data_IF_344755454555
#
_entry.id   IF_344755454555
#
_cell.length_a   1.000
_cell.length_b   1.000
_cell.length_c   1.000
_cell.angle_alpha   90.00
_cell.angle_beta   90.00
_cell.angle_gamma   90.00
#
_symmetry.space_group_name_H-M   'P 1'
#
loop_
_entity.id
_entity.type
_entity.pdbx_description
1 polymer ?
#
# COMPACT_ATOMS: atom_id res chain seq x y z
N UNK A 1 20.40 7.58 -36.70
CA UNK A 1 19.83 8.84 -36.09
C UNK A 1 18.16 8.61 -36.49
N UNK A 2 17.42 9.47 -35.13
CA UNK A 2 16.25 8.48 -35.07
C UNK A 2 15.24 9.78 -35.99
N UNK A 3 14.36 9.63 -36.04
CA UNK A 3 13.34 10.71 -36.75
C UNK A 3 12.72 11.80 -35.64
N UNK A 4 12.96 11.43 -34.92
CA UNK A 4 12.68 12.53 -33.61
C UNK A 4 13.40 13.44 -33.42
N UNK A 5 15.16 12.86 -34.16
CA UNK A 5 16.09 13.99 -33.55
C UNK A 5 15.82 15.19 -35.10
N UNK A 6 15.51 14.46 -36.04
CA UNK A 6 15.19 15.61 -37.19
C UNK A 6 14.37 16.20 -37.26
N UNK A 7 12.79 15.79 -36.35
CA UNK A 7 12.07 16.80 -36.24
C UNK A 7 11.94 17.57 -34.88
N UNK A 8 12.62 18.02 -33.85
CA UNK A 8 13.29 18.59 -32.97
C UNK A 8 14.21 19.84 -33.78
N UNK A 9 15.23 19.68 -34.69
CA UNK A 9 15.74 20.30 -35.24
C UNK A 9 15.12 21.28 -36.40
N UNK A 10 14.21 20.67 -36.72
CA UNK A 10 13.61 21.42 -37.60
C UNK A 10 12.32 22.60 -37.13
N UNK A 11 12.07 22.14 -36.10
CA UNK A 11 10.99 23.11 -35.15
C UNK A 11 11.55 23.86 -34.30
N UNK A 12 12.98 24.03 -34.03
CA UNK A 12 13.88 24.87 -33.53
C UNK A 12 14.58 25.72 -34.78
N UNK A 13 14.62 25.25 -36.04
CA UNK A 13 14.70 26.22 -37.09
C UNK A 13 13.46 27.20 -37.34
N UNK A 14 12.49 26.16 -37.56
CA UNK A 14 11.22 27.26 -37.85
C UNK A 14 10.89 28.49 -36.52
N UNK A 15 11.19 28.09 -34.98
CA UNK A 15 11.10 28.78 -34.42
C UNK A 15 11.79 30.21 -34.21
N UNK A 16 13.02 29.91 -35.10
CA UNK A 16 14.12 30.98 -35.12
C UNK A 16 13.71 31.87 -36.17
N UNK A 17 13.33 31.69 -37.51
CA UNK A 17 12.82 32.01 -38.75
C UNK A 17 11.35 32.93 -38.02
N UNK A 18 10.71 32.98 -37.52
CA UNK A 18 9.34 33.29 -36.86
C UNK A 18 9.97 34.62 -36.11
N UNK A 19 10.77 34.03 -35.00
CA UNK A 19 11.49 35.64 -34.35
C UNK A 19 12.15 36.25 -34.87
N UNK A 20 13.15 35.99 -36.17
CA UNK A 20 14.07 36.66 -36.90
C UNK A 20 12.74 38.21 -37.74
N UNK A 21 11.53 37.28 -38.49
CA UNK A 21 10.58 37.98 -38.84
C UNK A 21 9.94 39.17 -38.06
N UNK A 22 9.55 38.51 -36.96
CA UNK A 22 9.40 39.57 -35.77
C UNK A 22 9.97 40.76 -35.52
N UNK A 23 11.42 40.09 -35.19
CA UNK A 23 12.27 41.45 -35.19
C UNK A 23 12.38 42.26 -36.22
N UNK A 24 12.50 41.94 -37.58
CA UNK A 24 12.75 42.26 -38.89
C UNK A 24 11.18 43.52 -39.18
N UNK A 25 10.17 43.05 -38.51
CA UNK A 25 8.75 44.01 -38.66
C UNK A 25 8.79 45.00 -37.68
N UNK A 26 9.58 44.88 -36.41
CA UNK A 26 8.99 46.19 -35.36
C UNK A 26 10.22 47.11 -35.68
N UNK A 27 11.39 47.03 -36.55
CA UNK A 27 12.48 48.13 -36.74
C UNK A 27 11.70 49.40 -37.88
N UNK A 28 10.53 49.31 -38.27
CA UNK A 28 9.61 50.49 -39.23
C UNK A 28 9.10 51.70 -38.89
N UNK A 29 8.78 51.35 -38.22
CA UNK A 29 7.45 52.81 -37.32
C UNK A 29 7.44 53.15 -36.10
N UNK A 30 8.64 54.08 -35.63
CA UNK A 30 8.46 54.75 -34.24
C UNK A 30 9.46 56.42 -34.51
N UNK A 31 8.74 57.17 -35.29
CA UNK A 31 9.40 58.30 -35.46
C UNK A 31 8.27 59.46 -36.04
N UNK A 32 7.03 59.54 -34.90
CA UNK A 32 6.34 60.58 -35.25
C UNK A 32 5.96 60.84 -34.08
N UNK A 33 6.24 62.17 -33.45
CA UNK A 33 5.76 63.11 -32.62
C UNK A 33 4.70 62.59 -31.79
N UNK A 34 5.15 62.49 -30.40
CA UNK A 34 4.52 62.62 -29.16
C UNK A 34 4.35 63.48 -28.79
N UNK A 35 3.26 64.53 -28.65
CA UNK A 35 2.67 65.52 -27.79
C UNK A 35 2.34 65.33 -26.52
N UNK A 36 2.53 65.86 -25.56
CA UNK A 36 2.05 65.61 -24.29
C UNK A 36 0.44 65.60 -23.98
N UNK A 37 -0.22 65.57 -24.31
CA UNK A 37 -1.85 64.39 -24.45
C UNK A 37 -1.22 63.05 -24.80
N UNK A 38 -0.25 62.34 -25.46
CA UNK A 38 -0.24 61.03 -25.49
C UNK A 38 0.60 60.08 -24.54
N UNK A 39 1.44 61.20 -23.62
CA UNK A 39 1.51 60.52 -22.10
C UNK A 39 0.88 60.26 -21.55
N UNK A 40 -0.46 61.30 -21.40
CA UNK A 40 -1.28 60.85 -20.45
C UNK A 40 -2.38 59.92 -20.45
N UNK A 41 -2.77 59.62 -22.27
CA UNK A 41 -3.41 58.17 -22.90
C UNK A 41 -2.72 56.97 -22.29
N UNK A 42 -1.33 56.98 -22.64
CA UNK A 42 -0.17 55.86 -22.14
C UNK A 42 -0.86 55.50 -20.80
N UNK A 43 -0.16 56.91 -19.66
CA UNK A 43 -0.04 56.48 -18.23
C UNK A 43 -1.39 55.84 -17.88
N UNK A 44 -2.69 56.29 -18.04
CA UNK A 44 -3.97 55.64 -17.89
C UNK A 44 -4.37 54.63 -18.75
N UNK A 45 -3.60 53.86 -19.83
CA UNK A 45 -3.62 52.71 -20.17
C UNK A 45 -2.73 51.64 -19.42
N UNK A 46 -1.56 52.57 -19.11
CA UNK A 46 -0.62 51.38 -18.13
C UNK A 46 -1.52 51.15 -16.76
N UNK A 47 -1.81 52.30 -16.11
CA UNK A 47 -2.80 52.08 -14.60
C UNK A 47 -3.47 51.31 -15.24
N UNK A 48 -4.59 51.26 -15.98
CA UNK A 48 -5.71 50.80 -16.42
C UNK A 48 -5.02 48.49 -16.56
N UNK A 49 -3.81 48.68 -17.44
CA UNK A 49 -3.51 47.68 -17.55
C UNK A 49 -2.84 46.79 -16.42
N UNK A 50 -1.69 47.23 -15.52
CA UNK A 50 -0.90 47.28 -14.18
C UNK A 50 -2.61 46.69 -13.41
N UNK A 51 -3.92 47.53 -13.10
CA UNK A 51 -5.09 47.28 -12.22
C UNK A 51 -5.92 45.75 -12.78
N UNK A 52 -5.73 45.86 -13.84
CA UNK A 52 -6.41 44.66 -14.80
C UNK A 52 -5.31 43.53 -14.68
N UNK A 53 -3.84 43.40 -14.70
CA UNK A 53 -3.00 42.40 -14.41
C UNK A 53 -2.69 41.94 -13.04
N UNK A 54 -2.75 42.76 -12.35
CA UNK A 54 -3.42 42.45 -10.51
C UNK A 54 -4.32 41.37 -10.17
N UNK A 55 -5.46 41.89 -11.25
CA UNK A 55 -6.80 41.25 -10.81
C UNK A 55 -6.84 39.97 -11.51
N UNK A 56 -5.94 39.95 -12.11
CA UNK A 56 -6.02 38.41 -13.05
C UNK A 56 -4.92 37.43 -12.13
N UNK A 57 -3.63 38.10 -12.17
CA UNK A 57 -2.55 37.41 -11.10
C UNK A 57 -3.21 36.99 -10.24
N UNK A 58 -4.23 37.44 -8.90
CA UNK A 58 -4.86 37.10 -7.80
C UNK A 58 -5.45 36.14 -7.46
N UNK A 59 -6.78 36.21 -9.33
CA UNK A 59 -7.61 35.01 -9.36
C UNK A 59 -6.84 33.60 -9.91
N UNK A 60 -5.71 33.58 -10.59
CA UNK A 60 -5.23 32.64 -10.54
C UNK A 60 -4.84 31.99 -9.60
N UNK A 61 -4.75 32.97 -8.59
CA UNK A 61 -3.62 32.15 -7.19
C UNK A 61 -4.80 31.39 -6.15
N UNK A 62 -5.87 32.19 -6.36
CA UNK A 62 -6.68 31.28 -5.51
C UNK A 62 -7.23 30.28 -6.26
N UNK A 63 -7.79 30.42 -7.77
CA UNK A 63 -8.11 29.06 -8.10
C UNK A 63 -7.04 27.50 -8.22
N UNK A 64 -5.76 28.13 -7.81
CA UNK A 64 -4.55 27.51 -7.67
C UNK A 64 -4.31 26.87 -6.24
N UNK A 65 -5.01 27.58 -5.05
CA UNK A 65 -5.00 26.90 -3.89
C UNK A 65 -5.93 26.28 -3.64
N UNK A 66 -7.19 26.12 -4.08
CA UNK A 66 -8.80 25.53 -3.32
C UNK A 66 -8.93 24.93 -4.48
N UNK A 67 -8.54 23.76 -5.26
CA UNK A 67 -9.29 22.78 -5.84
C UNK A 67 -9.81 21.51 -4.70
N UNK A 68 -11.01 21.86 -4.71
CA UNK A 68 -11.91 20.58 -3.88
C UNK A 68 -11.78 19.50 -5.07
N UNK A 69 -11.16 18.08 -3.59
CA UNK A 69 -11.73 16.75 -4.50
C UNK A 69 -13.06 16.68 -4.52
N UNK A 70 -13.60 16.22 -5.66
CA UNK A 70 -15.61 16.59 -5.92
C UNK A 70 -15.77 14.93 -5.07
N UNK A 71 -16.52 15.16 -4.42
CA UNK A 71 -17.32 13.70 -4.23
C UNK A 71 -17.98 13.10 -5.42
N UNK A 72 -18.28 11.75 -5.82
CA UNK A 72 -18.93 11.30 -6.25
C UNK A 72 -20.29 11.96 -6.48
N UNK A 73 -21.03 11.00 -7.43
CA UNK A 73 -22.28 12.49 -7.47
C UNK A 73 -23.11 11.21 -6.93
N UNK A 74 -24.57 11.69 -6.37
CA UNK A 74 -25.01 11.80 -5.65
C UNK A 74 -26.02 10.16 -5.92
N UNK A 75 -26.27 10.27 -6.88
CA UNK A 75 -26.96 9.24 -7.70
C UNK A 75 -25.62 7.82 -7.77
N UNK A 76 -24.97 8.14 -8.05
CA UNK A 76 -24.19 6.88 -7.66
C UNK A 76 -23.25 6.52 -6.76
N UNK A 77 -24.10 6.66 -5.50
CA UNK A 77 -23.47 6.60 -4.21
C UNK A 77 -25.13 6.40 -3.15
N UNK A 78 -25.02 5.02 -2.75
CA UNK A 78 -25.83 4.36 -1.70
C UNK A 78 -26.70 4.86 -0.51
N UNK A 79 -27.32 5.55 -0.42
CA UNK A 79 -27.99 6.31 0.63
C UNK A 79 -27.09 6.04 2.14
N UNK A 80 -26.94 5.03 2.26
CA UNK A 80 -25.81 4.27 3.44
C UNK A 80 -24.78 5.14 3.96
N UNK A 81 -24.19 5.51 2.39
CA UNK A 81 -22.66 6.03 2.08
C UNK A 81 -22.69 7.54 1.97
N UNK A 82 -24.00 8.03 1.80
CA UNK A 82 -24.20 9.55 1.04
C UNK A 82 -24.22 10.46 2.60
N UNK A 83 -23.05 11.09 2.96
CA UNK A 83 -23.12 11.74 3.75
C UNK A 83 -24.39 12.96 4.06
N UNK A 84 -24.99 12.91 5.20
CA UNK A 84 -25.47 14.20 5.75
C UNK A 84 -25.18 15.41 5.82
N UNK A 85 -25.47 16.52 5.28
CA UNK A 85 -24.52 17.95 5.09
C UNK A 85 -24.45 18.48 6.65
N UNK A 86 -23.68 19.12 6.64
CA UNK A 86 -23.21 19.66 8.07
C UNK A 86 -22.73 19.11 9.14
N UNK A 87 -23.08 17.81 8.82
CA UNK A 87 -22.46 16.41 10.08
C UNK A 87 -21.55 16.03 9.71
N UNK A 88 -20.45 16.36 8.64
CA UNK A 88 -18.66 16.18 8.21
C UNK A 88 -18.13 16.86 9.77
N UNK A 89 -17.43 16.34 10.10
CA UNK A 89 -16.44 16.84 11.27
C UNK A 89 -15.27 16.26 11.57
N UNK A 90 -13.90 16.74 11.36
CA UNK A 90 -12.72 16.59 11.53
C UNK A 90 -12.39 16.16 13.06
N UNK A 91 -12.02 14.97 13.51
CA UNK A 91 -12.18 15.08 15.14
C UNK A 91 -11.13 15.69 15.73
N UNK A 92 -10.27 15.90 15.55
CA UNK A 92 -9.23 16.55 16.10
C UNK A 92 -7.83 16.08 16.56
N UNK A 93 -8.28 14.66 16.14
CA UNK A 93 -7.09 13.77 16.58
C UNK A 93 -6.41 13.91 15.70
N UNK A 94 -4.84 13.83 15.79
CA UNK A 94 -3.79 13.58 14.37
C UNK A 94 -2.48 13.06 14.71
N UNK A 95 -2.69 12.19 13.73
CA UNK A 95 -1.04 11.67 13.44
C UNK A 95 -0.17 12.03 12.74
N UNK A 96 1.40 11.61 13.08
CA UNK A 96 2.48 12.35 11.95
C UNK A 96 2.50 11.40 10.94
N UNK A 97 2.87 11.97 9.98
CA UNK A 97 3.35 11.28 8.26
C UNK A 97 4.59 10.64 8.74
N UNK A 98 4.89 9.20 8.33
CA UNK A 98 6.06 8.81 8.34
C UNK A 98 6.82 9.56 7.97
N UNK A 99 6.74 10.43 6.97
CA UNK A 99 7.74 10.82 6.01
C UNK A 99 7.71 12.77 6.65
N UNK A 100 8.69 13.09 7.52
CA UNK A 100 8.91 14.13 7.62
C UNK A 100 8.45 15.40 6.73
N UNK A 101 8.08 16.44 7.61
CA UNK A 101 7.17 17.53 6.85
C UNK A 101 6.20 17.49 5.81
N UNK A 102 5.28 16.24 6.05
CA UNK A 102 4.46 16.34 5.16
C UNK A 102 3.05 16.37 6.37
N UNK A 103 2.21 17.01 5.66
CA UNK A 103 0.63 17.49 6.41
C UNK A 103 0.39 16.12 7.67
N UNK A 104 0.33 16.39 8.56
CA UNK A 104 -0.32 15.36 9.76
C UNK A 104 -1.57 14.16 9.19
N UNK A 105 -2.09 13.26 9.57
CA UNK A 105 -3.16 12.61 9.21
C UNK A 105 -4.35 13.15 10.45
N UNK A 106 -5.71 12.90 10.00
CA UNK A 106 -6.89 13.24 11.01
C UNK A 106 -7.94 12.21 10.13
N UNK A 107 -8.51 11.91 11.27
CA UNK A 107 -10.09 11.18 10.81
C UNK A 107 -11.00 12.96 10.86
N UNK A 108 -12.13 12.18 9.45
CA UNK A 108 -13.13 13.10 9.59
C UNK A 108 -14.37 11.82 10.18
N UNK A 109 -15.13 12.57 10.81
CA UNK A 109 -16.48 12.07 11.22
C UNK A 109 -18.05 12.27 10.32
N UNK A 110 -18.73 11.64 9.64
CA UNK A 110 -20.10 12.45 9.06
C UNK A 110 -21.35 11.02 9.95
N UNK A 111 -22.72 11.52 9.13
CA UNK A 111 -24.02 10.76 9.61
C UNK A 111 -23.86 10.63 8.12
N UNK A 112 -24.49 9.09 7.61
CA UNK A 112 -25.39 9.30 6.62
C UNK A 112 -26.47 9.51 6.32
N UNK A 113 -27.33 9.86 5.42
CA UNK A 113 -28.47 9.96 5.38
C UNK A 113 -29.70 8.90 5.76
N UNK A 114 -28.93 7.69 6.34
CA UNK A 114 -29.83 6.58 7.05
C UNK A 114 -29.52 6.45 8.27
N UNK A 115 -28.41 7.32 8.96
CA UNK A 115 -27.95 7.65 10.06
C UNK A 115 -26.63 6.49 10.85
N UNK A 116 -26.11 6.17 9.60
CA UNK A 116 -24.42 5.71 9.73
C UNK A 116 -23.88 6.40 9.79
N UNK A 117 -22.84 5.84 10.95
CA UNK A 117 -21.44 6.31 11.33
C UNK A 117 -20.43 6.40 9.81
N UNK A 118 -20.11 7.25 9.34
CA UNK A 118 -19.16 7.37 7.88
C UNK A 118 -17.87 8.13 8.97
N UNK A 119 -17.04 7.32 8.10
CA UNK A 119 -15.24 7.75 8.35
C UNK A 119 -14.59 8.29 7.33
N UNK A 120 -13.92 9.22 7.21
CA UNK A 120 -13.07 9.82 5.99
C UNK A 120 -11.46 9.86 6.82
N UNK A 121 -10.61 9.43 6.05
CA UNK A 121 -8.95 9.56 5.91
C UNK A 121 -8.63 10.65 5.66
N UNK A 122 -7.86 11.74 6.09
CA UNK A 122 -7.16 12.64 4.94
C UNK A 122 -6.26 13.10 6.08
N UNK A 123 -5.65 14.51 5.21
CA UNK A 123 -4.56 14.75 6.27
C UNK A 123 -5.20 16.40 6.61
N UNK A 124 -4.40 17.19 7.40
CA UNK A 124 -4.64 18.21 7.80
C UNK A 124 -3.36 19.22 7.65
N UNK A 125 -3.89 20.54 6.74
CA UNK A 125 -3.34 20.87 6.09
C UNK A 125 -3.86 22.63 6.18
N UNK A 126 -3.32 23.78 7.04
CA UNK A 126 -3.83 24.82 7.54
C UNK A 126 -5.32 24.80 7.84
N UNK A 127 -5.48 23.80 8.41
CA UNK A 127 -7.06 23.85 9.04
C UNK A 127 -7.96 23.06 7.77
N UNK A 128 -7.52 22.88 6.86
CA UNK A 128 -8.48 22.24 5.83
C UNK A 128 -8.30 21.10 6.24
N UNK A 129 -9.18 19.85 5.88
CA UNK A 129 -9.03 18.52 5.63
C UNK A 129 -9.29 18.12 4.52
N UNK A 130 -7.98 17.44 3.88
CA UNK A 130 -7.92 17.18 2.28
C UNK A 130 -6.87 16.09 2.49
N UNK A 131 -6.37 16.03 0.81
CA UNK A 131 -5.08 14.93 0.96
C UNK A 131 -3.97 15.73 -0.08
N UNK A 132 -2.82 15.57 -0.06
CA UNK A 132 -1.56 15.67 -0.85
C UNK A 132 -1.72 14.75 -2.06
N UNK A 133 -2.35 15.03 -3.09
CA UNK A 133 -2.22 13.66 -4.48
C UNK A 133 -0.69 13.52 -4.89
N UNK A 134 -0.79 12.64 -5.82
CA UNK A 134 0.60 12.17 -6.71
C UNK A 134 1.59 13.28 -6.71
N UNK A 135 0.83 14.55 -7.84
CA UNK A 135 1.71 15.57 -7.63
C UNK A 135 2.31 16.49 -6.73
N UNK A 136 2.36 16.28 -5.35
CA UNK A 136 2.72 16.98 -3.88
C UNK A 136 1.70 18.14 -4.03
N UNK A 137 0.33 18.15 -4.33
CA UNK A 137 -0.41 19.44 -4.03
C UNK A 137 -1.42 18.79 -2.94
N UNK A 138 -1.42 19.34 -1.70
CA UNK A 138 -2.65 19.50 -1.04
C UNK A 138 -4.21 20.05 -2.11
N UNK A 139 -5.21 19.04 -1.78
CA UNK A 139 -6.75 19.13 -1.88
C UNK A 139 -7.62 18.60 -1.01
N UNK A 140 -8.48 19.98 -0.92
CA UNK A 140 -9.22 19.55 0.32
C UNK A 140 -10.24 18.44 -0.45
N UNK A 141 -10.53 17.46 0.95
CA UNK A 141 -11.91 16.72 0.31
C UNK A 141 -13.20 17.50 0.16
N UNK A 142 -14.32 17.28 -0.33
CA UNK A 142 -15.50 17.41 -0.02
C UNK A 142 -16.08 16.96 1.08
N UNK A 143 -17.09 17.19 1.89
CA UNK A 143 -17.85 16.77 2.82
C UNK A 143 -18.61 15.47 2.31
N UNK A 144 -18.93 15.16 0.76
CA UNK A 144 -19.34 13.46 0.50
C UNK A 144 -18.69 12.80 -0.12
N UNK A 145 -17.50 13.14 0.44
CA UNK A 145 -16.21 11.63 0.43
C UNK A 145 -16.56 11.11 1.63
N UNK A 146 -16.71 9.62 1.65
CA UNK A 146 -16.36 8.93 2.98
C UNK A 146 -15.87 7.80 2.36
N UNK A 147 -15.15 6.74 3.26
CA UNK A 147 -14.80 5.70 2.98
C UNK A 147 -15.00 4.62 3.21
N UNK A 148 -15.76 4.54 4.90
CA UNK A 148 -16.32 3.54 5.11
C UNK A 148 -17.85 4.01 6.29
N UNK A 149 -18.74 3.31 5.92
CA UNK A 149 -20.14 3.52 6.69
C UNK A 149 -20.67 2.52 7.16
N UNK A 150 -20.92 2.87 8.78
CA UNK A 150 -21.60 1.41 9.56
C UNK A 150 -22.00 1.62 10.31
N UNK A 151 -22.71 0.89 11.06
CA UNK A 151 -23.72 0.58 12.48
C UNK A 151 -22.98 1.74 13.83
N UNK A 152 -23.56 2.58 14.12
CA UNK A 152 -22.84 3.28 15.26
C UNK A 152 -23.24 2.36 16.49
N UNK A 153 -21.93 0.80 17.06
CA UNK A 153 -22.54 0.16 18.44
C UNK A 153 -22.46 0.89 18.89
N UNK A 154 -23.48 0.98 20.35
CA UNK A 154 -23.03 1.73 21.71
C UNK A 154 -22.37 0.38 22.50
N UNK A 155 -21.50 0.41 23.22
CA UNK A 155 -21.14 -0.30 24.10
C UNK A 155 -19.69 -0.94 23.66
N UNK A 156 -19.63 -2.14 24.20
CA UNK A 156 -18.51 -2.53 24.18
C UNK A 156 -17.76 -2.88 22.89
N UNK A 157 -17.63 -2.31 21.33
CA UNK A 157 -17.91 -2.96 20.40
C UNK A 157 -16.68 -2.24 19.72
N UNK A 158 -16.08 -1.70 18.51
CA UNK A 158 -15.97 -1.31 17.79
C UNK A 158 -16.69 -0.73 16.56
N UNK A 159 -17.24 0.47 16.03
CA UNK A 159 -18.52 0.73 15.34
C UNK A 159 -17.52 0.36 14.20
N UNK A 160 -16.00 1.16 13.92
CA UNK A 160 -16.03 1.26 12.60
C UNK A 160 -14.10 1.10 12.90
N UNK A 161 -13.41 -0.04 12.41
CA UNK A 161 -12.07 -0.51 12.24
C UNK A 161 -11.51 -0.54 11.07
N UNK A 162 -10.54 0.29 10.61
CA UNK A 162 -9.71 -0.01 9.13
C UNK A 162 -9.07 0.63 8.96
N UNK A 163 -8.07 -0.16 7.66
CA UNK A 163 -6.67 0.53 7.20
C UNK A 163 -6.94 0.90 5.66
N UNK A 164 -6.43 1.99 5.56
CA UNK A 164 -6.73 2.59 3.91
C UNK A 164 -5.28 2.50 3.22
N UNK A 165 -5.06 2.65 2.31
CA UNK A 165 -4.02 2.52 1.22
C UNK A 165 -3.51 3.55 0.80
N UNK A 166 -2.84 4.37 0.40
CA UNK A 166 -2.73 5.76 -0.22
C UNK A 166 -1.61 5.52 -0.94
N UNK A 167 -1.81 5.12 -2.34
CA UNK A 167 -0.80 4.58 -3.59
C UNK A 167 0.23 6.22 -3.75
N UNK A 168 1.47 5.80 -3.98
CA UNK A 168 2.47 6.49 -4.32
C UNK A 168 3.45 6.01 -5.89
N UNK A 169 3.60 7.19 -6.27
CA UNK A 169 4.67 6.53 -7.54
C UNK A 169 5.95 5.39 -6.96
N UNK A 170 6.56 5.72 -5.61
CA UNK A 170 6.98 4.94 -5.20
C UNK A 170 6.74 3.72 -4.25
N UNK A 171 7.26 2.88 -4.10
CA UNK A 171 6.46 2.07 -3.09
C UNK A 171 7.05 2.68 -1.76
N UNK A 172 8.01 2.83 -1.51
CA UNK A 172 8.13 3.78 0.06
C UNK A 172 7.93 4.75 0.49
N UNK A 173 7.03 5.43 -0.75
CA UNK A 173 6.22 6.67 -0.31
C UNK A 173 4.97 6.26 0.09
N UNK A 174 4.05 5.10 -0.28
CA UNK A 174 3.29 4.48 -0.16
C UNK A 174 2.85 4.65 1.26
N UNK A 175 1.35 4.67 1.70
CA UNK A 175 1.16 4.94 3.09
C UNK A 175 -0.12 4.07 3.33
N UNK A 176 0.09 3.69 4.65
CA UNK A 176 -1.17 2.72 5.32
C UNK A 176 -1.47 3.51 6.55
N UNK A 177 -3.22 3.82 6.49
CA UNK A 177 -3.33 4.66 7.84
C UNK A 177 -4.83 4.10 8.40
N UNK A 178 -4.22 3.31 9.44
CA UNK A 178 -5.38 2.27 10.43
C UNK A 178 -6.04 3.56 11.01
N UNK A 179 -7.14 3.02 11.06
CA UNK A 179 -8.32 4.31 11.74
C UNK A 179 -9.18 3.55 12.54
N UNK A 180 -10.23 3.80 13.52
CA UNK A 180 -11.73 3.41 13.64
C UNK A 180 -11.97 4.04 14.65
N UNK A 181 -13.42 3.83 15.20
CA UNK A 181 -14.15 4.90 16.13
C UNK A 181 -14.62 3.07 16.76
N UNK A 182 -14.52 3.45 18.28
CA UNK A 182 -14.64 1.90 18.94
C UNK A 182 -15.62 3.20 20.24
N UNK A 183 -16.38 3.78 20.30
CA UNK A 183 -17.58 4.29 21.34
C UNK A 183 -16.65 5.06 22.97
N UNK A 184 -16.92 5.87 23.74
CA UNK A 184 -16.36 5.67 24.94
C UNK A 184 -15.93 4.96 26.10
N UNK A 185 -16.65 3.84 25.94
CA UNK A 185 -16.24 2.48 26.35
C UNK A 185 -14.23 1.72 26.35
N UNK A 186 -14.18 2.41 25.19
CA UNK A 186 -12.82 2.53 25.25
C UNK A 186 -11.93 2.36 25.64
N UNK A 187 -10.94 2.13 26.00
CA UNK A 187 -9.72 2.35 27.57
C UNK A 187 -8.11 2.13 26.83
N UNK A 188 -8.13 1.10 25.97
CA UNK A 188 -6.66 1.24 25.18
C UNK A 188 -7.03 0.86 23.50
N UNK A 189 -5.96 1.71 23.12
CA UNK A 189 -5.74 1.13 21.69
C UNK A 189 -4.09 0.58 21.17
N UNK A 190 -3.77 0.06 21.22
CA UNK A 190 -2.51 -1.03 21.01
C UNK A 190 -2.04 -1.46 19.33
N UNK A 191 -0.98 -0.37 18.64
CA UNK A 191 -0.57 -1.26 17.18
C UNK A 191 0.24 -2.06 17.12
N UNK A 192 0.42 -3.32 16.79
CA UNK A 192 1.49 -3.60 16.35
C UNK A 192 1.80 -3.79 14.94
N UNK A 193 2.98 -3.75 14.17
CA UNK A 193 3.68 -3.42 13.18
C UNK A 193 4.69 -3.77 12.93
N UNK A 194 5.37 -4.72 12.07
CA UNK A 194 7.07 -5.22 12.01
C UNK A 194 6.93 -5.48 13.29
N UNK A 195 6.57 -6.60 13.96
CA UNK A 195 6.81 -6.74 15.21
C UNK A 195 7.01 -5.85 16.69
N UNK A 196 6.50 -4.63 16.52
CA UNK A 196 6.49 -3.79 17.51
C UNK A 196 5.35 -2.87 18.07
N UNK A 197 5.24 -3.04 19.03
CA UNK A 197 3.81 -2.70 19.65
C UNK A 197 3.64 -1.42 20.39
N UNK A 198 2.85 -0.48 19.70
CA UNK A 198 2.69 1.38 20.39
C UNK A 198 1.52 1.33 20.72
N UNK A 199 1.42 1.97 21.92
CA UNK A 199 -0.35 2.82 22.24
C UNK A 199 -0.52 3.85 20.98
N UNK A 200 -1.61 4.00 20.91
CA UNK A 200 -2.29 4.86 20.31
C UNK A 200 -3.04 6.10 21.37
N UNK A 201 -2.96 6.88 20.73
CA UNK A 201 -4.06 8.03 21.70
C UNK A 201 -5.42 7.72 21.08
N UNK A 202 -6.19 7.65 22.39
CA UNK A 202 -7.95 7.93 21.97
C UNK A 202 -8.27 9.60 22.05
N UNK A 203 -8.87 9.85 20.58
CA UNK A 203 -9.37 11.06 20.91
C UNK A 203 -10.93 10.63 20.83
N UNK A 204 -11.72 11.74 20.40
CA UNK A 204 -13.03 12.18 21.18
C UNK A 204 -13.82 10.79 20.41
N UNK A 205 -15.13 10.25 21.13
CA UNK A 205 -15.95 9.68 20.86
C UNK A 205 -15.02 8.17 20.49
N UNK A 206 -14.39 7.86 21.41
CA UNK A 206 -13.04 6.70 21.40
C UNK A 206 -12.43 6.32 19.83
N UNK A 207 -12.28 7.61 19.00
CA UNK A 207 -11.31 7.36 18.12
C UNK A 207 -9.75 7.20 18.14
N UNK A 208 -9.35 6.43 17.42
CA UNK A 208 -8.17 6.27 16.88
C UNK A 208 -7.35 6.15 15.53
N UNK A 209 -6.08 6.77 15.28
CA UNK A 209 -5.37 6.51 13.91
C UNK A 209 -3.93 6.53 14.03
N UNK A 210 -3.60 5.78 13.00
CA UNK A 210 -1.86 5.80 13.07
C UNK A 210 -1.56 5.58 11.43
N UNK A 211 -0.80 6.35 11.15
CA UNK A 211 -0.36 6.39 9.60
C UNK A 211 1.22 5.23 9.62
N UNK A 212 1.39 4.68 8.56
CA UNK A 212 2.40 3.96 8.61
C UNK A 212 3.14 3.92 6.78
N UNK A 213 4.63 3.51 6.76
CA UNK A 213 4.78 3.45 5.83
C UNK A 213 4.74 2.17 4.99
N UNK A 214 4.62 1.85 3.63
CA UNK A 214 4.24 0.91 3.16
C UNK A 214 3.17 0.06 3.19
N UNK A 215 2.73 -0.67 2.65
CA UNK A 215 1.77 -1.38 2.53
C UNK A 215 1.10 -2.21 3.93
N UNK A 216 0.17 -2.71 4.23
CA UNK A 216 0.01 -3.34 6.04
C UNK A 216 0.38 -4.84 4.85
N UNK A 217 0.55 -5.32 4.15
CA UNK A 217 0.96 -6.73 4.20
C UNK A 217 2.75 -6.57 4.47
N UNK A 218 3.30 -5.41 4.34
CA UNK A 218 4.84 -5.35 4.50
C UNK A 218 5.05 -5.30 6.12
N UNK A 219 3.87 -4.82 6.81
CA UNK A 219 4.27 -4.30 7.70
C UNK A 219 3.57 -5.56 9.23
N UNK A 220 2.28 -6.35 8.74
CA UNK A 220 1.96 -7.23 9.43
C UNK A 220 1.11 -6.29 10.51
N UNK A 221 -0.03 -5.29 10.24
CA UNK A 221 -0.52 -4.63 10.73
C UNK A 221 -1.37 -5.06 12.04
N UNK A 222 -1.93 -5.31 13.05
CA UNK A 222 -2.62 -5.59 14.02
C UNK A 222 -3.23 -4.46 14.87
N UNK A 223 -4.54 -4.46 15.32
CA UNK A 223 -4.99 -3.18 16.36
C UNK A 223 -5.89 -4.23 17.45
N UNK A 224 -4.93 -4.31 18.39
CA UNK A 224 -5.81 -4.49 19.80
C UNK A 224 -6.52 -3.60 20.62
N UNK A 225 -7.84 -3.60 20.77
CA UNK A 225 -8.80 -2.61 21.13
C UNK A 225 -9.14 -3.40 22.69
N UNK A 226 -8.93 -2.48 23.92
CA UNK A 226 -9.37 -2.98 25.00
C UNK A 226 -10.65 -1.78 25.71
N UNK A 227 -11.73 -2.91 26.05
CA UNK A 227 -12.77 -1.45 26.75
C UNK A 227 -12.65 -1.85 28.37
N UNK A 228 -13.98 -0.49 28.87
CA UNK A 228 -14.01 -0.56 29.93
C UNK A 228 -14.43 -1.96 30.99
N UNK A 229 -14.59 -3.51 30.15
CA UNK A 229 -15.18 -4.40 30.72
C UNK A 229 -14.18 -5.12 30.86
N UNK A 230 -12.98 -4.76 30.13
CA UNK A 230 -12.15 -6.18 29.94
C UNK A 230 -12.32 -6.63 28.62
N UNK A 231 -13.03 -6.53 28.46
CA UNK A 231 -13.30 -7.11 26.40
C UNK A 231 -12.40 -6.44 25.48
N UNK A 232 -11.92 -7.36 24.84
CA UNK A 232 -10.62 -7.24 23.78
C UNK A 232 -11.37 -7.44 22.28
N UNK A 233 -10.76 -6.84 20.89
CA UNK A 233 -10.88 -7.00 20.02
C UNK A 233 -9.83 -7.04 19.27
N UNK A 234 -9.44 -7.35 18.49
CA UNK A 234 -7.96 -7.76 17.20
C UNK A 234 -8.51 -7.41 16.03
N UNK A 235 -7.69 -6.86 15.14
CA UNK A 235 -7.98 -6.32 13.98
C UNK A 235 -6.97 -6.23 13.17
N UNK A 236 -6.63 -7.37 12.74
CA UNK A 236 -5.63 -7.53 11.60
C UNK A 236 -5.86 -7.21 10.00
N UNK A 237 -4.70 -6.68 9.62
CA UNK A 237 -4.79 -5.80 8.08
C UNK A 237 -3.62 -6.42 7.35
N UNK A 238 -3.33 -7.18 6.30
CA UNK A 238 -2.19 -7.60 5.42
C UNK A 238 -1.94 -8.39 6.25
N UNK A 239 -2.22 -9.05 7.13
CA UNK A 239 -1.91 -11.06 7.73
C UNK A 239 -3.00 -11.92 6.76
N UNK A 240 -1.78 -12.74 6.68
CA UNK A 240 -2.57 -14.01 6.26
C UNK A 240 -1.89 -15.28 6.60
N UNK A 241 -2.25 -16.72 6.37
CA UNK A 241 -1.53 -17.73 6.87
C UNK A 241 -0.51 -17.98 5.45
N UNK A 242 -0.53 -17.27 4.33
CA UNK A 242 -0.07 -17.06 3.38
C UNK A 242 1.31 -16.16 3.00
N UNK A 243 1.37 -15.12 3.72
CA UNK A 243 1.84 -13.79 3.63
C UNK A 243 2.80 -14.04 4.96
N UNK A 244 3.91 -13.60 4.38
CA UNK A 244 5.50 -13.66 5.16
C UNK A 244 5.81 -12.62 5.57
N UNK A 245 6.37 -11.60 6.37
CA UNK A 245 6.93 -10.08 6.28
C UNK A 245 8.51 -10.77 5.83
N UNK A 246 9.34 -9.58 5.01
CA UNK A 246 10.97 -9.37 4.70
C UNK A 246 11.56 -9.40 6.08
N UNK A 247 12.50 -10.48 6.22
CA UNK A 247 13.48 -10.32 7.70
C UNK A 247 13.76 -8.85 7.44
N UNK A 248 13.91 -8.01 5.88
CA UNK A 248 15.36 -6.87 5.88
C UNK A 248 14.16 -5.63 5.86
N UNK A 249 13.07 -6.11 6.26
CA UNK A 249 12.14 -4.63 6.04
C UNK A 249 11.63 -4.36 4.77
N UNK A 250 11.82 -5.21 3.81
CA UNK A 250 11.13 -5.06 2.42
C UNK A 250 10.26 -5.58 2.16
N UNK A 251 9.56 -5.23 0.97
CA UNK A 251 7.96 -6.03 0.79
C UNK A 251 8.02 -7.26 0.87
N UNK A 252 6.75 -7.43 1.77
CA UNK A 252 6.24 -8.87 2.13
C UNK A 252 5.99 -10.07 1.03
N UNK A 253 6.43 -11.37 1.56
CA UNK A 253 6.36 -12.79 0.45
C UNK A 253 4.65 -12.87 0.70
N UNK A 254 4.25 -13.64 -0.41
CA UNK A 254 3.46 -14.61 -0.35
C UNK A 254 3.71 -16.08 -0.95
N UNK A 255 2.90 -17.22 -0.41
CA UNK A 255 2.94 -18.57 -1.08
C UNK A 255 1.71 -18.89 -2.01
N UNK A 256 2.31 -19.60 -3.07
CA UNK A 256 0.62 -20.31 -3.43
C UNK A 256 1.27 -21.70 -3.75
N UNK A 257 0.28 -22.53 -3.84
CA UNK A 257 0.33 -23.67 -4.56
C UNK A 257 -0.48 -23.91 -5.74
N UNK A 258 0.30 -24.90 -6.40
CA UNK A 258 -0.47 -24.92 -7.69
C UNK A 258 -0.63 -26.59 -8.16
N UNK A 259 -1.63 -27.14 -8.39
CA UNK A 259 -2.10 -28.49 -9.12
C UNK A 259 -1.38 -27.86 -10.59
N UNK A 260 -0.75 -29.18 -11.06
CA UNK A 260 -0.80 -29.45 -12.84
C UNK A 260 -1.34 -30.00 -13.21
N UNK A 261 -2.68 -29.92 -13.43
CA UNK A 261 -3.95 -30.87 -14.56
C UNK A 261 -3.67 -32.10 -14.13
N UNK A 262 -2.76 -33.08 -14.89
CA UNK A 262 -3.17 -34.50 -14.81
C UNK A 262 -1.51 -35.14 -14.02
N UNK A 263 -1.05 -33.97 -13.83
CA UNK A 263 -0.15 -34.45 -12.76
C UNK A 263 -0.12 -34.50 -11.60
N UNK A 264 0.41 -35.37 -10.85
CA UNK A 264 0.64 -35.62 -9.54
C UNK A 264 1.26 -35.01 -8.34
N UNK A 265 2.47 -34.51 -9.07
CA UNK A 265 2.83 -33.45 -8.27
C UNK A 265 2.19 -31.66 -7.68
N UNK A 266 1.90 -31.51 -6.69
CA UNK A 266 1.49 -30.11 -6.07
C UNK A 266 3.07 -29.50 -5.95
N UNK A 267 3.08 -28.22 -6.66
CA UNK A 267 4.21 -27.35 -6.64
C UNK A 267 4.21 -25.86 -5.96
N UNK A 268 4.80 -25.45 -4.82
CA UNK A 268 4.87 -24.31 -4.49
C UNK A 268 5.76 -23.57 -4.64
N UNK A 269 5.30 -22.25 -4.95
CA UNK A 269 6.47 -21.51 -4.95
C UNK A 269 5.76 -20.15 -4.30
N UNK A 270 6.67 -18.92 -4.28
CA UNK A 270 6.14 -17.60 -3.54
C UNK A 270 6.83 -16.73 -4.31
N UNK A 271 6.22 -15.22 -4.02
CA UNK A 271 6.27 -14.06 -5.04
C UNK A 271 6.28 -13.09 -3.57
N UNK A 272 6.32 -11.82 -4.39
CA UNK A 272 6.06 -10.56 -3.82
C UNK A 272 4.19 -10.73 -3.09
N UNK A 273 4.04 -10.43 -2.31
CA UNK A 273 2.39 -10.18 -1.53
C UNK A 273 1.65 -9.58 -2.53
N UNK A 274 2.68 -8.02 -3.09
CA UNK A 274 1.71 -7.36 -4.13
C UNK A 274 1.96 -7.35 -5.25
N UNK A 275 1.36 -7.75 -6.05
CA UNK A 275 1.60 -7.40 -8.47
C UNK A 275 2.29 -6.49 -8.26
N UNK A 276 3.41 -6.43 -8.60
CA UNK A 276 3.71 -5.21 -8.95
C UNK A 276 4.96 -5.86 -10.34
N UNK A 277 5.14 -5.17 -11.15
CA UNK A 277 5.19 -4.99 -12.47
C UNK A 277 7.22 -5.97 -12.93
N UNK A 278 7.56 -5.85 -11.46
CA UNK A 278 8.35 -6.95 -11.43
C UNK A 278 8.09 -8.22 -11.23
N UNK A 279 7.03 -9.08 -10.76
CA UNK A 279 6.34 -10.22 -10.83
C UNK A 279 7.82 -11.27 -10.21
N UNK A 280 8.31 -11.05 -9.21
CA UNK A 280 9.32 -11.91 -8.79
C UNK A 280 8.56 -13.19 -7.84
N UNK A 281 9.36 -14.58 -8.77
CA UNK A 281 8.75 -15.35 -8.17
C UNK A 281 10.06 -16.57 -8.38
N UNK A 282 9.61 -17.20 -6.72
CA UNK A 282 10.58 -18.37 -6.27
C UNK A 282 10.92 -19.19 -7.77
N UNK A 283 11.89 -20.46 -7.73
CA UNK A 283 11.58 -21.55 -7.96
C UNK A 283 10.53 -22.72 -7.71
N UNK A 284 9.96 -23.54 -7.79
CA UNK A 284 9.25 -24.40 -7.81
C UNK A 284 9.85 -25.26 -6.69
N UNK A 285 9.21 -25.84 -5.77
CA UNK A 285 9.32 -26.80 -4.81
C UNK A 285 8.05 -27.93 -4.97
N UNK A 286 8.77 -28.97 -6.23
CA UNK A 286 7.61 -29.53 -6.21
C UNK A 286 7.22 -31.03 -5.35
N UNK A 287 6.39 -31.95 -5.08
CA UNK A 287 6.72 -32.50 -4.65
C UNK A 287 5.35 -33.89 -4.34
N UNK A 288 4.69 -35.04 -3.81
CA UNK A 288 4.16 -35.14 -3.79
C UNK A 288 3.06 -35.78 -2.18
N UNK A 289 1.81 -35.24 -2.14
CA UNK A 289 0.69 -35.27 -1.29
C UNK A 289 0.35 -36.52 -1.49
N UNK A 290 0.49 -37.81 -1.06
CA UNK A 290 -0.39 -38.83 -1.17
C UNK A 290 -1.93 -38.51 -0.85
N UNK A 291 -2.94 -39.12 -1.73
CA UNK A 291 -4.77 -38.66 -1.82
C UNK A 291 -5.02 -39.91 -0.72
N UNK A 292 -5.44 -40.22 0.64
CA UNK A 292 -5.90 -41.27 1.05
C UNK A 292 -7.66 -40.88 1.33
N UNK A 293 -8.53 -41.45 0.28
CA UNK A 293 -9.47 -40.20 0.39
C UNK A 293 -9.66 -39.55 0.09
N UNK A 294 -10.03 -38.52 1.37
CA UNK A 294 -10.38 -36.83 0.90
C UNK A 294 -9.07 -36.06 1.36
N UNK A 295 -8.00 -36.81 2.37
CA UNK A 295 -6.76 -36.58 3.09
C UNK A 295 -5.76 -36.79 1.93
N UNK A 296 -4.87 -35.40 2.20
CA UNK A 296 -3.67 -35.35 1.62
C UNK A 296 -2.55 -36.14 2.67
N UNK A 297 -1.71 -36.91 2.53
CA UNK A 297 -0.43 -37.16 3.65
C UNK A 297 0.76 -37.07 2.49
N UNK A 298 1.87 -36.83 3.77
CA UNK A 298 3.09 -36.52 3.29
C UNK A 298 4.10 -35.19 3.57
N UNK A 299 4.91 -34.72 3.38
CA UNK A 299 5.50 -33.84 2.95
C UNK A 299 6.20 -33.50 2.20
N UNK A 300 6.88 -32.14 1.37
CA UNK A 300 7.86 -32.03 1.07
C UNK A 300 8.25 -30.63 0.80
N UNK A 301 9.13 -30.36 0.88
CA UNK A 301 9.87 -28.96 1.03
C UNK A 301 11.37 -28.26 0.54
N UNK A 302 11.59 -27.35 -0.24
CA UNK A 302 13.14 -26.74 -0.10
C UNK A 302 13.34 -26.07 0.37
N UNK A 303 15.06 -25.87 0.78
CA UNK A 303 15.66 -24.89 1.86
C UNK A 303 16.85 -24.22 0.47
N UNK A 304 17.05 -23.31 0.46
CA UNK A 304 17.74 -22.42 -0.45
C UNK A 304 18.05 -21.19 -0.18
N UNK A 305 19.02 -20.81 -0.58
CA UNK A 305 19.22 -19.47 -1.08
C UNK A 305 18.95 -19.03 -2.27
N UNK A 306 18.27 -17.84 -2.62
CA UNK A 306 17.50 -17.17 -3.64
C UNK A 306 18.68 -15.83 -4.12
N UNK A 307 19.41 -15.40 -5.22
CA UNK A 307 20.72 -14.98 -5.06
C UNK A 307 19.94 -14.26 -6.40
N UNK A 308 20.43 -12.62 -6.90
CA UNK A 308 20.27 -12.32 -8.19
C UNK A 308 20.77 -13.05 -9.39
N UNK A 309 19.97 -12.96 -10.10
CA UNK A 309 19.62 -13.90 -11.35
C UNK A 309 19.40 -15.20 -11.27
N UNK A 310 18.74 -15.67 -9.91
CA UNK A 310 18.25 -17.52 -9.95
C UNK A 310 16.91 -17.36 -10.69
N UNK A 311 16.89 -18.44 -11.68
CA UNK A 311 15.66 -18.38 -12.99
C UNK A 311 14.60 -18.96 -12.36
N UNK A 312 13.70 -19.23 -12.67
CA UNK A 312 12.42 -19.04 -11.96
C UNK A 312 11.21 -19.71 -13.54
N UNK A 313 10.45 -20.33 -13.06
CA UNK A 313 9.47 -20.60 -13.97
C UNK A 313 8.05 -20.40 -14.06
N UNK A 314 7.25 -19.16 -14.47
CA UNK A 314 7.62 -19.19 -16.38
C UNK A 314 8.99 -18.07 -16.41
N UNK A 315 9.91 -18.32 -17.61
CA UNK A 315 11.15 -17.58 -17.93
C UNK A 315 10.74 -16.38 -17.35
N UNK A 316 11.60 -15.43 -16.85
CA UNK A 316 12.05 -13.99 -16.89
C UNK A 316 11.42 -13.64 -15.62
N UNK A 317 10.00 -14.42 -14.81
CA UNK A 317 9.96 -13.74 -13.24
C UNK A 317 10.71 -14.83 -12.38
N UNK A 318 12.05 -14.89 -12.26
CA UNK A 318 13.49 -15.56 -11.35
C UNK A 318 13.84 -14.18 -10.34
N UNK A 319 14.66 -14.39 -9.67
CA UNK A 319 15.00 -13.67 -8.61
C UNK A 319 15.59 -12.50 -9.21
N UNK A 320 15.62 -12.21 -10.54
CA UNK A 320 16.65 -10.76 -10.83
C UNK A 320 16.92 -10.06 -10.45
N UNK A 321 17.13 -8.58 -10.08
CA UNK A 321 18.36 -7.96 -9.28
C UNK A 321 17.57 -7.84 -7.99
N UNK A 322 16.58 -8.73 -7.32
CA UNK A 322 15.96 -8.69 -6.40
C UNK A 322 17.18 -9.11 -5.41
N UNK A 323 17.48 -8.43 -4.04
CA UNK A 323 18.00 -9.17 -2.38
C UNK A 323 18.39 -10.24 -1.90
N UNK A 324 19.14 -10.91 -2.02
CA UNK A 324 19.35 -12.15 -1.66
C UNK A 324 18.81 -12.67 -0.36
N UNK A 325 17.99 -14.15 -0.59
CA UNK A 325 17.21 -14.34 0.62
C UNK A 325 17.40 -15.65 0.69
N UNK A 326 17.61 -16.29 1.93
CA UNK A 326 17.19 -17.87 2.54
C UNK A 326 15.99 -18.11 2.76
N UNK A 327 15.81 -19.39 1.81
CA UNK A 327 13.56 -19.43 2.57
C UNK A 327 13.77 -20.73 2.59
N UNK A 328 12.74 -21.47 2.93
CA UNK A 328 12.02 -22.63 3.50
C UNK A 328 10.55 -22.78 2.56
N UNK A 329 10.20 -23.37 1.95
CA UNK A 329 9.01 -23.40 1.42
C UNK A 329 8.33 -24.67 0.74
N UNK A 330 7.24 -25.00 0.92
CA UNK A 330 6.74 -26.26 0.19
C UNK A 330 5.47 -26.74 1.01
N UNK A 331 5.08 -27.68 1.03
CA UNK A 331 3.15 -27.91 1.75
C UNK A 331 3.81 -29.61 2.16
N UNK A 332 2.88 -29.78 3.22
CA UNK A 332 2.33 -30.98 4.19
C UNK A 332 0.83 -31.49 3.53
N UNK A 333 1.20 -32.88 4.38
CA UNK A 333 -0.59 -33.01 4.35
C UNK A 333 -1.16 -32.81 5.43
N UNK A 334 -2.66 -33.35 5.70
CA UNK A 334 -3.57 -32.63 6.23
C UNK A 334 -3.48 -33.07 7.92
N UNK A 335 -2.01 -34.30 7.73
CA UNK A 335 -1.70 -34.94 9.40
C UNK A 335 -0.91 -34.07 9.82
N UNK A 336 -0.21 -32.74 9.38
CA UNK A 336 0.83 -32.03 10.00
C UNK A 336 0.14 -30.94 11.19
N UNK A 337 0.31 -30.96 12.19
CA UNK A 337 -0.12 -29.84 13.14
C UNK A 337 0.15 -28.01 13.00
N UNK A 338 2.21 -28.64 12.91
CA UNK A 338 2.58 -27.40 12.73
C UNK A 338 4.13 -27.72 12.12
N UNK A 339 4.66 -26.40 11.49
CA UNK A 339 5.80 -26.71 11.07
C UNK A 339 6.77 -25.38 11.86
N UNK A 340 7.85 -25.68 12.23
CA UNK A 340 9.01 -25.02 12.40
C UNK A 340 10.22 -25.49 12.23
N UNK A 341 11.01 -23.78 12.01
CA UNK A 341 12.13 -23.81 11.27
C UNK A 341 13.45 -23.27 12.02
N UNK A 342 14.56 -23.86 12.29
CA UNK A 342 15.61 -23.32 13.38
C UNK A 342 16.66 -23.39 12.66
N UNK A 343 17.50 -22.52 13.13
CA UNK A 343 18.99 -22.27 12.95
C UNK A 343 19.51 -21.92 13.62
N UNK A 344 21.22 -21.28 13.15
CA UNK A 344 22.10 -21.39 14.11
C UNK A 344 21.67 -19.65 15.09
N UNK A 345 22.38 -19.69 16.29
CA UNK A 345 22.00 -18.22 16.83
C UNK A 345 20.59 -18.04 17.54
N UNK A 346 20.35 -18.86 17.85
CA UNK A 346 18.67 -19.11 18.33
C UNK A 346 17.53 -18.17 17.27
N UNK A 347 18.15 -18.54 15.50
CA UNK A 347 16.96 -18.59 14.67
C UNK A 347 16.07 -19.04 15.26
N UNK A 348 14.78 -18.43 14.76
CA UNK A 348 13.43 -19.81 14.82
C UNK A 348 12.22 -19.14 13.82
N UNK A 349 11.73 -19.51 13.31
CA UNK A 349 10.17 -19.89 12.49
C UNK A 349 9.16 -20.37 12.82
N UNK A 350 8.20 -20.09 12.78
CA UNK A 350 7.25 -20.98 13.18
C UNK A 350 6.20 -20.54 11.61
N UNK A 351 5.94 -20.82 10.47
CA UNK A 351 5.51 -20.24 9.54
C UNK A 351 4.04 -21.13 9.67
N UNK A 352 2.87 -20.51 9.35
CA UNK A 352 1.61 -20.66 9.16
C UNK A 352 1.41 -21.69 8.00
N UNK A 353 0.71 -22.67 8.23
CA UNK A 353 -0.01 -23.93 7.21
C UNK A 353 -0.77 -23.19 6.87
N UNK A 354 -0.90 -22.59 5.45
CA UNK A 354 -2.21 -22.09 4.82
C UNK A 354 -3.03 -23.38 4.24
N UNK A 355 -4.22 -22.86 3.98
CA UNK A 355 -5.42 -23.50 3.73
C UNK A 355 -5.51 -24.75 2.12
N UNK A 356 -4.05 -24.19 1.97
CA UNK A 356 -3.46 -25.28 0.60
C UNK A 356 -2.24 -26.37 1.17
N UNK A 357 -1.92 -25.86 2.15
CA UNK A 357 -1.28 -26.75 3.31
C UNK A 357 -0.01 -26.04 2.67
N UNK A 358 -0.32 -25.42 2.01
CA UNK A 358 1.52 -24.87 1.69
C UNK A 358 1.90 -23.61 2.87
N UNK A 359 3.15 -23.51 3.12
CA UNK A 359 3.77 -23.38 4.16
C UNK A 359 5.80 -22.28 3.39
N UNK A 360 5.42 -21.28 4.23
CA UNK A 360 6.71 -19.98 3.76
C UNK A 360 7.43 -19.67 5.13
N UNK A 361 8.96 -19.78 5.44
CA UNK A 361 9.85 -19.26 6.17
C UNK A 361 10.68 -18.14 5.48
N UNK A 362 10.79 -16.91 5.48
CA UNK A 362 11.74 -16.30 4.57
C UNK A 362 12.84 -16.06 5.80
N UNK A 363 14.16 -15.89 5.09
CA UNK A 363 14.98 -15.14 6.18
C UNK A 363 16.25 -14.43 5.59
N UNK A 364 16.88 -13.28 6.24
CA UNK A 364 18.09 -12.68 5.53
C UNK A 364 19.15 -13.75 4.71
N UNK A 365 19.80 -13.15 3.48
CA UNK A 365 20.58 -13.99 2.80
C UNK A 365 21.96 -14.44 3.08
N UNK A 366 21.98 -13.95 4.30
CA UNK A 366 23.37 -13.91 5.20
C UNK A 366 23.52 -15.70 5.86
N UNK A 367 21.97 -16.25 5.94
CA UNK A 367 21.75 -17.10 6.49
C UNK A 367 22.01 -18.17 5.47
N UNK A 368 22.66 -19.32 6.28
CA UNK A 368 23.16 -20.86 5.61
C UNK A 368 22.22 -21.57 5.48
N UNK A 369 21.91 -22.04 4.29
CA UNK A 369 20.44 -23.03 3.92
C UNK A 369 20.98 -24.34 4.56
N UNK A 370 22.24 -24.84 4.36
CA UNK A 370 22.25 -25.77 5.31
C UNK A 370 22.36 -26.00 6.86
N UNK A 371 22.73 -24.51 7.14
CA UNK A 371 22.38 -24.45 8.92
C UNK A 371 20.98 -24.81 9.19
N UNK A 372 19.93 -24.63 8.20
CA UNK A 372 18.79 -24.41 9.36
C UNK A 372 17.95 -25.77 8.87
N UNK A 373 17.53 -26.19 10.14
CA UNK A 373 16.84 -27.40 10.75
C UNK A 373 15.08 -27.40 10.10
N UNK A 374 14.40 -28.22 9.95
CA UNK A 374 13.11 -28.05 9.86
C UNK A 374 12.37 -29.15 10.36
N UNK A 375 11.62 -28.75 11.68
CA UNK A 375 10.79 -29.61 12.16
C UNK A 375 9.35 -29.79 12.36
N UNK A 376 8.75 -30.95 11.59
CA UNK A 376 7.67 -30.92 11.30
C UNK A 376 6.61 -32.13 12.68
N UNK A 377 5.73 -31.27 13.14
CA UNK A 377 5.12 -32.01 14.63
C UNK A 377 3.27 -32.34 13.41
N UNK A 378 2.98 -33.66 14.17
CA UNK A 378 1.94 -34.74 13.32
C UNK A 378 0.84 -34.99 14.49
N UNK A 379 -0.45 -34.53 13.80
CA UNK A 379 -1.34 -34.94 15.09
C UNK A 379 -1.17 -36.39 15.85
N UNK A 380 -1.02 -37.01 15.37
CA UNK A 380 -0.84 -38.57 15.73
C UNK A 380 0.63 -38.14 17.28
N UNK A 381 1.15 -37.01 17.51
CA UNK A 381 2.88 -36.60 18.02
C UNK A 381 3.53 -37.19 17.81
N UNK A 382 3.93 -38.28 16.79
CA UNK A 382 5.02 -38.22 16.06
C UNK A 382 5.96 -36.60 15.38
N UNK A 383 6.67 -36.71 15.57
CA UNK A 383 7.98 -35.40 15.45
C UNK A 383 8.83 -36.00 14.13
N UNK A 384 9.37 -35.12 13.12
CA UNK A 384 9.86 -35.32 11.94
C UNK A 384 10.63 -34.12 11.96
N UNK A 385 12.25 -34.61 12.21
CA UNK A 385 13.17 -33.27 12.14
C UNK A 385 14.35 -33.45 10.41
N UNK A 386 14.30 -32.74 9.63
CA UNK A 386 14.97 -32.60 8.30
C UNK A 386 16.32 -31.29 7.78
N UNK A 387 16.81 -31.40 7.29
CA UNK A 387 17.81 -30.31 7.09
C UNK A 387 17.78 -30.64 5.42
N UNK A 388 18.19 -29.59 4.56
CA UNK A 388 18.16 -29.30 3.39
C UNK A 388 16.76 -29.73 2.38
N UNK A 389 16.64 -29.58 1.75
CA UNK A 389 15.12 -30.16 0.99
C UNK A 389 15.06 -31.41 0.80
N UNK A 390 13.87 -31.41 0.90
CA UNK A 390 12.89 -33.16 1.19
C UNK A 390 12.00 -33.81 0.10
N UNK A 391 12.18 -34.62 -0.45
CA UNK A 391 10.78 -34.83 -0.89
C UNK A 391 10.65 -34.51 -2.24
N UNK A 392 11.58 -33.97 -2.96
CA UNK A 392 11.14 -33.21 -4.16
C UNK A 392 11.59 -33.66 -5.26
N UNK A 393 10.24 -33.86 -6.58
CA UNK A 393 10.11 -34.52 -7.52
C UNK A 393 9.98 -33.70 -8.75
N UNK A 394 11.22 -33.67 -9.51
CA UNK A 394 11.52 -32.94 -10.70
C UNK A 394 11.04 -33.52 -11.81
N UNK A 395 10.24 -34.74 -12.40
CA UNK A 395 9.91 -35.18 -12.96
C UNK A 395 8.42 -35.29 -13.14
N UNK A 396 7.78 -34.59 -14.08
CA UNK A 396 6.19 -35.09 -14.16
C UNK A 396 5.62 -36.38 -13.94
N UNK A 397 4.58 -36.59 -13.15
CA UNK A 397 3.83 -37.68 -12.65
C UNK A 397 2.36 -37.52 -12.59
N UNK A 398 2.32 -38.66 -14.03
CA UNK A 398 0.96 -38.48 -14.23
C UNK A 398 -0.17 -39.11 -13.38
N UNK A 399 -1.59 -39.01 -13.50
CA UNK A 399 -2.15 -39.42 -13.21
C UNK A 399 -2.73 -40.76 -13.65
N UNK A 400 -2.00 -42.15 -12.51
CA UNK A 400 -2.32 -42.95 -13.04
C UNK A 400 -3.92 -43.34 -12.35
#
# INVERSE_FOLDING_TARGET
MSFLDELERDLLDAAERRRRARRAAAGVRARRRFGLHALRRVALATALFALIGAATAGAGLLLLRGSVIPGPATRDVPPDQLPLPGTARATGLTADDPEPGRPPWTLRLARSSTGLLCSTVGQLDDGRFGLVGLDGRFRAYSERIVDSCGEQLSGERASLVGARVFDADDPQEVRTVVNGVAGPALRAVSLEARGRARELPIGPGGTFLAALAGYPEDSGVEVELRFASGHVERHAFGRSDRVVLDPDGGQAWKTWALGIGNDRRTCVSFSLARISDENIISPRACGVLRREGRERRGHFFAVRRLVPGTPAEPPGQGWRDHPPRTAVWGAVGDEVDAVEVSGPGGLEARPAIGDSRAFLAVFGGDVDPASLAVTLRYDDGRVVRSRGSVNLVDRRMPLR
#
